data_IF_771205192723
#
_entry.id   IF_771205192723
#
_cell.length_a   1.000
_cell.length_b   1.000
_cell.length_c   1.000
_cell.angle_alpha   90.00
_cell.angle_beta   90.00
_cell.angle_gamma   90.00
#
_symmetry.space_group_name_H-M   'P 1'
#
loop_
_entity.id
_entity.type
_entity.pdbx_description
1 polymer ?
#
# COMPACT_ATOMS: atom_id res chain seq x y z
N UNK A 1 -21.41 2.45 -9.14
CA UNK A 1 -19.76 2.65 -8.04
C UNK A 1 -18.40 2.88 -9.15
N UNK A 2 -17.49 4.14 -9.27
CA UNK A 2 -16.32 3.55 -9.84
C UNK A 2 -15.58 3.91 -8.89
N UNK A 3 -14.30 2.83 -8.87
CA UNK A 3 -12.96 2.66 -7.89
C UNK A 3 -12.08 3.02 -9.36
N UNK A 4 -11.10 3.62 -8.20
CA UNK A 4 -9.72 3.63 -8.68
C UNK A 4 -8.85 3.11 -8.16
N UNK A 5 -7.96 2.23 -9.07
CA UNK A 5 -7.19 1.23 -7.98
C UNK A 5 -5.99 1.94 -7.86
N UNK A 6 -5.40 1.81 -7.48
CA UNK A 6 -3.87 3.26 -7.33
C UNK A 6 -2.87 2.78 -6.64
N UNK A 7 -1.55 2.39 -7.63
CA UNK A 7 -0.73 2.12 -6.76
C UNK A 7 0.43 1.63 -8.04
N UNK A 8 1.90 1.21 -7.40
CA UNK A 8 3.01 0.79 -8.06
C UNK A 8 2.85 -0.89 -7.67
N UNK A 9 1.81 -1.69 -7.92
CA UNK A 9 2.04 -2.86 -7.73
C UNK A 9 2.56 -3.75 -8.84
N UNK A 10 2.41 -4.86 -8.29
CA UNK A 10 2.42 -5.67 -9.31
C UNK A 10 1.05 -6.29 -10.07
N UNK A 11 0.47 -6.25 -11.09
CA UNK A 11 -0.48 -6.92 -11.67
C UNK A 11 -0.77 -8.93 -11.58
N UNK A 12 0.09 -9.00 -11.52
CA UNK A 12 0.31 -10.33 -11.10
C UNK A 12 0.82 -11.14 -10.12
N UNK A 13 0.62 -10.12 -8.97
CA UNK A 13 0.30 -10.50 -7.54
C UNK A 13 -0.78 -10.71 -7.41
N UNK A 14 -0.47 -12.14 -6.89
CA UNK A 14 -2.47 -12.99 -6.15
C UNK A 14 -3.09 -11.70 -5.72
N UNK A 15 -2.41 -10.91 -4.93
CA UNK A 15 -3.82 -10.01 -4.03
C UNK A 15 -4.43 -8.74 -4.58
N UNK A 16 -3.40 -8.42 -5.35
CA UNK A 16 -4.07 -7.02 -5.95
C UNK A 16 -5.30 -7.99 -7.31
N UNK A 17 -4.59 -8.97 -7.86
CA UNK A 17 -5.37 -9.64 -9.18
C UNK A 17 -6.94 -10.33 -8.57
N UNK A 18 -7.02 -10.38 -7.11
CA UNK A 18 -8.00 -11.14 -6.09
C UNK A 18 -9.18 -9.75 -6.10
N UNK A 19 -8.50 -8.82 -5.20
CA UNK A 19 -9.14 -7.94 -5.22
C UNK A 19 -9.44 -6.93 -6.08
N UNK A 20 -9.23 -6.76 -7.25
CA UNK A 20 -9.74 -6.39 -8.91
C UNK A 20 -10.65 -6.81 -8.66
N UNK A 21 -10.55 -8.51 -9.47
CA UNK A 21 -11.24 -9.45 -9.44
C UNK A 21 -12.52 -9.75 -8.56
N UNK A 22 -12.45 -9.81 -7.53
CA UNK A 22 -13.59 -9.39 -6.42
C UNK A 22 -14.46 -8.12 -6.97
N UNK A 23 -13.71 -6.97 -6.95
CA UNK A 23 -14.81 -5.83 -6.81
C UNK A 23 -15.87 -6.06 -8.15
N UNK A 24 -14.42 -6.20 -9.32
CA UNK A 24 -15.21 -6.51 -10.44
C UNK A 24 -16.85 -7.59 -10.93
N UNK A 25 -16.40 -8.67 -9.82
CA UNK A 25 -17.71 -9.50 -9.72
C UNK A 25 -18.69 -8.72 -8.99
N UNK A 26 -18.72 -8.11 -8.06
CA UNK A 26 -19.95 -7.07 -7.50
C UNK A 26 -20.40 -6.19 -7.97
N UNK A 27 -20.23 -5.88 -9.59
CA UNK A 27 -20.37 -5.03 -10.13
C UNK A 27 -20.09 -3.47 -10.44
N UNK A 28 -19.00 -3.80 -9.41
CA UNK A 28 -18.19 -2.17 -9.42
C UNK A 28 -17.25 -2.25 -10.22
N UNK A 29 -17.01 -0.91 -11.09
CA UNK A 29 -16.34 -0.34 -12.20
C UNK A 29 -14.67 -0.16 -11.53
N UNK A 30 -14.06 -0.95 -11.99
CA UNK A 30 -12.95 -0.55 -11.33
C UNK A 30 -11.65 0.10 -12.89
N UNK A 31 -11.34 0.91 -12.42
CA UNK A 31 -10.26 2.03 -13.39
C UNK A 31 -8.96 1.52 -12.57
N UNK A 32 -7.69 1.00 -13.32
CA UNK A 32 -7.13 0.56 -12.80
C UNK A 32 -5.74 1.83 -13.27
N UNK A 33 -5.29 2.21 -12.25
CA UNK A 33 -4.24 3.51 -12.33
C UNK A 33 -2.83 2.80 -11.67
N UNK A 34 -2.11 2.37 -12.37
CA UNK A 34 -0.72 1.66 -12.54
C UNK A 34 0.32 2.25 -13.23
N UNK A 35 1.21 2.23 -12.46
CA UNK A 35 2.58 2.72 -13.10
C UNK A 35 3.87 1.39 -12.84
N UNK A 36 4.11 0.84 -14.27
CA UNK A 36 5.01 -0.04 -14.63
C UNK A 36 6.61 0.38 -14.45
N UNK A 37 6.74 1.95 -14.76
CA UNK A 37 8.18 2.03 -15.18
C UNK A 37 8.76 2.13 -13.43
N UNK A 38 10.10 2.42 -13.75
CA UNK A 38 11.72 2.29 -12.91
C UNK A 38 11.70 3.35 -12.45
N UNK A 39 12.59 3.30 -10.95
CA UNK A 39 12.87 4.78 -10.49
C UNK A 39 11.86 5.88 -10.51
N UNK A 40 11.96 6.81 -10.12
CA UNK A 40 11.12 8.50 -9.85
C UNK A 40 10.31 8.32 -10.86
N UNK A 41 10.43 8.02 -12.28
CA UNK A 41 9.70 8.05 -13.40
C UNK A 41 8.37 7.79 -13.16
N UNK A 42 8.26 6.72 -12.13
CA UNK A 42 7.06 5.95 -11.95
C UNK A 42 5.38 6.88 -11.26
N UNK A 43 6.44 7.78 -10.29
CA UNK A 43 5.72 8.95 -9.61
C UNK A 43 5.32 9.72 -10.64
N UNK A 44 5.73 10.37 -11.23
CA UNK A 44 5.22 11.23 -12.33
C UNK A 44 4.37 10.80 -13.69
N UNK A 45 4.56 9.51 -13.68
CA UNK A 45 3.99 8.55 -14.66
C UNK A 45 2.64 8.50 -13.83
N UNK A 46 2.56 8.10 -12.57
CA UNK A 46 1.27 7.79 -11.85
C UNK A 46 0.25 8.91 -11.24
N UNK A 47 0.78 9.98 -11.06
CA UNK A 47 0.30 11.40 -11.14
C UNK A 47 -0.29 12.04 -12.38
N UNK A 48 0.33 11.57 -13.76
CA UNK A 48 -0.10 12.47 -15.41
C UNK A 48 -1.04 11.02 -15.07
N UNK A 49 -1.10 9.91 -15.00
CA UNK A 49 -2.50 9.00 -15.52
C UNK A 49 -3.34 9.65 -14.40
N UNK A 50 -3.56 9.46 -13.08
CA UNK A 50 -4.68 10.44 -11.99
C UNK A 50 -4.53 11.87 -12.91
N UNK A 51 -3.97 11.99 -13.21
CA UNK A 51 -4.55 13.39 -13.51
C UNK A 51 -5.75 13.27 -14.67
N UNK A 52 -6.13 12.82 -15.59
CA UNK A 52 -6.67 12.34 -16.58
C UNK A 52 -8.04 11.49 -16.01
N UNK A 53 -7.83 11.06 -15.15
CA UNK A 53 -9.11 10.13 -14.33
C UNK A 53 -9.20 10.71 -13.27
N UNK A 54 -8.94 11.87 -12.46
CA UNK A 54 -9.47 12.18 -11.09
C UNK A 54 -10.80 12.81 -11.38
N UNK A 55 -11.70 12.96 -11.99
CA UNK A 55 -12.87 13.05 -11.88
C UNK A 55 -13.77 11.71 -12.27
N UNK A 56 -12.97 10.54 -12.69
CA UNK A 56 -13.97 10.00 -13.19
C UNK A 56 -14.47 8.60 -12.27
N UNK A 57 -13.63 8.67 -11.26
CA UNK A 57 -13.91 7.69 -9.95
C UNK A 57 -14.82 7.93 -8.47
N UNK A 58 -15.53 7.73 -7.90
CA UNK A 58 -15.72 7.81 -6.63
C UNK A 58 -14.99 7.94 -5.32
N UNK A 59 -14.05 6.92 -5.63
CA UNK A 59 -13.32 6.10 -4.21
C UNK A 59 -12.05 5.57 -4.68
N UNK A 60 -11.17 5.58 -4.10
CA UNK A 60 -9.47 5.52 -4.05
C UNK A 60 -9.26 4.25 -3.59
N UNK A 61 -8.48 3.06 -4.33
CA UNK A 61 -8.39 2.09 -3.12
C UNK A 61 -6.63 2.31 -3.72
N UNK A 62 -6.13 1.62 -2.46
CA UNK A 62 -4.53 2.17 -3.05
C UNK A 62 -4.00 0.20 -2.22
N UNK A 63 -3.24 -0.20 -3.57
CA UNK A 63 -2.89 -1.35 -3.73
C UNK A 63 -1.74 -1.55 -3.27
N UNK A 64 -1.62 -3.05 -2.74
CA UNK A 64 -0.63 -3.71 -2.19
C UNK A 64 1.04 -3.58 -3.36
N UNK A 65 2.43 -3.20 -3.02
CA UNK A 65 2.85 -2.09 -2.04
C UNK A 65 2.57 -0.69 -1.44
N UNK A 66 1.60 -0.67 -0.48
CA UNK A 66 0.86 0.74 -0.65
C UNK A 66 1.31 1.64 0.46
N UNK A 67 3.02 1.89 0.95
CA UNK A 67 2.96 2.74 1.80
C UNK A 67 3.52 3.97 0.86
N UNK A 68 4.35 3.38 -0.16
CA UNK A 68 4.84 4.88 -1.25
C UNK A 68 3.60 4.92 -2.05
N UNK A 69 2.66 4.44 -2.54
CA UNK A 69 1.62 4.89 -3.41
C UNK A 69 0.54 5.82 -2.42
N UNK A 70 0.71 5.41 -0.83
CA UNK A 70 -0.58 6.19 -0.02
C UNK A 70 -0.14 7.67 0.27
N UNK A 71 1.13 7.84 0.47
CA UNK A 71 1.40 9.02 0.65
C UNK A 71 1.27 10.42 -0.40
N UNK A 72 1.45 9.35 -1.72
CA UNK A 72 1.23 10.10 -3.18
C UNK A 72 -0.35 10.21 -2.95
N UNK A 73 -1.27 9.40 -2.76
CA UNK A 73 -2.65 10.23 -2.73
C UNK A 73 -3.43 10.26 -1.63
N UNK A 74 -3.03 10.52 -0.79
CA UNK A 74 -3.25 11.91 0.06
C UNK A 74 -3.24 12.83 -0.55
N UNK A 75 -1.65 13.10 -1.36
CA UNK A 75 -1.43 14.61 -1.77
C UNK A 75 -2.22 14.86 -2.80
N UNK A 76 -2.48 13.80 -3.64
CA UNK A 76 -3.29 14.54 -5.08
C UNK A 76 -5.04 14.01 -5.03
N UNK A 77 -5.35 13.07 -4.04
CA UNK A 77 -7.14 13.19 -4.18
C UNK A 77 -6.98 13.67 -2.48
N UNK A 78 -8.75 14.27 -2.67
CA UNK A 78 -9.12 14.36 -1.33
C UNK A 78 -10.52 13.92 -1.15
N UNK A 79 -10.65 12.65 -2.70
CA UNK A 79 -11.64 11.82 -2.74
C UNK A 79 -11.51 10.40 -1.57
N UNK A 80 -12.53 9.74 -0.83
CA UNK A 80 -12.17 9.03 0.24
C UNK A 80 -11.62 7.69 -0.23
N UNK A 81 -10.14 7.49 0.65
CA UNK A 81 -8.85 7.08 0.05
C UNK A 81 -9.42 5.38 1.13
N UNK A 82 -9.04 4.08 0.36
CA UNK A 82 -9.48 3.00 1.21
C UNK A 82 -7.72 2.46 1.27
N UNK A 83 -7.17 2.08 2.17
CA UNK A 83 -6.25 1.27 2.03
C UNK A 83 -5.88 -0.19 2.42
N UNK A 84 -5.04 -1.17 1.31
CA UNK A 84 -5.18 -2.32 2.05
C UNK A 84 -4.25 -2.69 3.12
N UNK A 85 -4.58 -2.79 3.79
CA UNK A 85 -3.38 -3.06 5.40
C UNK A 85 -2.98 -4.25 5.52
N UNK A 86 -3.58 -5.27 4.87
CA UNK A 86 -3.80 -6.47 4.46
C UNK A 86 -2.44 -7.51 5.12
N UNK A 87 -0.99 -7.01 4.75
CA UNK A 87 0.51 -7.38 5.65
C UNK A 87 1.56 -6.45 6.20
N UNK A 88 2.33 -6.27 6.96
CA UNK A 88 3.68 -6.11 7.65
C UNK A 88 3.97 -5.61 6.17
N UNK A 89 5.03 -4.39 5.71
CA UNK A 89 5.61 -4.55 4.83
C UNK A 89 6.97 -5.35 5.60
N UNK A 90 7.21 -5.18 6.69
CA UNK A 90 8.09 -6.22 7.64
C UNK A 90 8.19 -7.35 7.50
N UNK A 91 6.78 -7.99 7.60
CA UNK A 91 6.41 -9.55 7.62
C UNK A 91 7.03 -10.08 5.70
N UNK A 92 6.50 -9.10 4.98
CA UNK A 92 6.80 -9.70 3.54
C UNK A 92 8.43 -9.43 3.59
N UNK A 93 8.89 -8.13 3.72
CA UNK A 93 10.48 -7.82 3.06
C UNK A 93 11.52 -8.68 3.47
N UNK A 94 11.77 -8.72 5.55
CA UNK A 94 11.89 -9.72 6.32
C UNK A 94 11.63 -10.99 6.84
N UNK A 95 10.93 -11.33 6.96
CA UNK A 95 10.17 -12.71 6.98
C UNK A 95 9.95 -13.29 6.19
N UNK A 96 9.51 -13.37 5.39
CA UNK A 96 9.02 -13.75 4.18
C UNK A 96 10.04 -13.88 2.88
N UNK A 97 10.44 -12.83 2.18
CA UNK A 97 11.59 -12.96 1.37
C UNK A 97 12.92 -12.91 1.97
N UNK A 98 13.28 -12.53 2.92
CA UNK A 98 14.76 -12.69 3.44
C UNK A 98 15.98 -11.50 2.86
N UNK A 99 14.88 -10.56 2.19
CA UNK A 99 15.65 -9.58 1.90
C UNK A 99 16.57 -8.92 2.36
N UNK A 100 16.48 -8.73 3.66
CA UNK A 100 17.18 -8.24 5.27
C UNK A 100 18.05 -9.10 5.71
N UNK A 101 19.32 -9.03 4.87
CA UNK A 101 20.84 -10.24 5.07
C UNK A 101 21.08 -9.10 6.27
N UNK A 102 21.32 -9.70 7.68
CA UNK A 102 21.63 -9.46 8.81
C UNK A 102 22.87 -8.43 8.56
N UNK A 103 22.76 -7.35 8.78
CA UNK A 103 23.70 -5.99 8.97
C UNK A 103 22.49 -5.35 9.80
N UNK A 104 23.05 -5.18 11.03
CA UNK A 104 22.57 -4.46 12.47
C UNK A 104 22.20 -3.01 11.80
N UNK A 105 21.70 -2.17 10.57
CA UNK A 105 21.03 -1.28 10.21
C UNK A 105 19.51 -1.62 10.20
N UNK A 106 18.71 -0.66 10.27
CA UNK A 106 17.13 -0.97 10.38
C UNK A 106 16.47 0.06 9.50
N UNK A 107 17.16 0.12 8.38
CA UNK A 107 16.34 1.23 7.02
C UNK A 107 14.48 0.61 7.04
N UNK A 108 14.62 -0.52 6.99
CA UNK A 108 13.02 -1.51 7.07
C UNK A 108 12.00 -1.08 8.17
N UNK A 109 12.61 -1.33 9.51
CA UNK A 109 11.96 -0.86 10.51
C UNK A 109 11.75 1.04 10.55
N UNK A 110 12.53 1.53 10.10
CA UNK A 110 12.68 2.76 10.25
C UNK A 110 11.10 3.49 8.57
N UNK A 111 11.12 3.11 7.97
CA UNK A 111 10.38 2.97 6.47
C UNK A 111 9.45 2.39 7.25
N UNK A 112 9.02 1.35 8.07
CA UNK A 112 7.73 1.30 8.24
C UNK A 112 7.31 2.51 9.64
N UNK A 113 8.18 2.27 9.89
CA UNK A 113 7.35 3.53 11.54
C UNK A 113 7.24 5.02 11.00
N UNK A 114 7.92 5.46 9.97
CA UNK A 114 7.25 6.44 8.80
C UNK A 114 6.43 6.52 8.64
N UNK A 115 5.95 5.36 7.69
CA UNK A 115 4.78 4.99 7.42
C UNK A 115 3.51 4.73 7.98
N UNK A 116 3.71 4.31 9.19
CA UNK A 116 2.61 3.92 10.25
C UNK A 116 1.98 5.66 10.72
N UNK A 117 3.29 6.46 10.94
CA UNK A 117 2.83 7.48 11.55
C UNK A 117 1.96 8.61 10.60
N UNK A 118 2.53 8.25 9.07
CA UNK A 118 2.47 8.94 7.92
C UNK A 118 0.66 8.47 7.07
N UNK A 119 0.32 7.45 7.08
CA UNK A 119 -0.75 7.03 7.06
C UNK A 119 -1.70 6.91 7.87
N UNK A 120 -1.49 6.23 9.37
CA UNK A 120 -2.65 6.02 10.37
C UNK A 120 -2.78 7.40 11.45
N UNK A 121 -3.93 7.90 11.34
CA UNK A 121 -3.99 8.41 12.80
C UNK A 121 -3.91 7.91 13.80
N UNK A 122 -3.08 8.27 14.93
CA UNK A 122 -2.46 7.87 15.93
C UNK A 122 -2.62 6.72 16.73
N UNK A 123 -4.33 6.74 17.07
CA UNK A 123 -4.72 5.76 17.52
C UNK A 123 -4.65 4.05 17.58
N UNK A 124 -4.30 3.85 16.36
CA UNK A 124 -4.16 2.26 15.92
C UNK A 124 -3.11 1.81 15.75
N UNK A 125 -2.01 2.63 15.97
CA UNK A 125 0.07 2.34 15.55
C UNK A 125 0.14 1.46 16.71
N UNK A 126 -0.57 2.42 17.89
CA UNK A 126 -0.20 1.92 19.63
C UNK A 126 -0.52 0.33 19.58
N UNK A 127 -1.80 -0.38 19.56
CA UNK A 127 -1.99 -1.42 19.44
C UNK A 127 -1.51 -2.39 18.56
N UNK A 128 -0.79 -2.19 17.48
CA UNK A 128 0.11 -3.09 16.93
C UNK A 128 1.51 -3.55 17.62
N UNK A 129 1.83 -2.46 18.24
CA UNK A 129 3.19 -2.04 18.52
C UNK A 129 3.19 -2.88 19.57
N UNK A 130 2.14 -3.00 20.89
CA UNK A 130 2.02 -3.51 21.77
C UNK A 130 2.00 -5.34 22.11
N UNK A 131 0.99 -6.01 20.71
CA UNK A 131 1.74 -7.24 20.45
C UNK A 131 2.51 -7.91 20.20
N UNK A 132 3.75 -7.01 19.25
CA UNK A 132 4.70 -7.17 18.41
C UNK A 132 5.75 -7.04 20.02
N UNK A 133 5.73 -6.18 20.64
CA UNK A 133 7.22 -6.16 21.54
C UNK A 133 6.78 -7.13 22.95
N UNK A 134 5.47 -7.76 23.11
CA UNK A 134 5.00 -8.32 24.06
C UNK A 134 5.12 -10.06 23.36
N UNK A 135 5.33 -10.37 22.78
CA UNK A 135 4.98 -11.88 22.12
C UNK A 135 6.41 -12.51 22.72
N UNK A 136 6.37 -13.20 23.71
CA UNK A 136 7.77 -14.18 24.08
C UNK A 136 8.45 -15.07 22.56
N UNK A 137 9.09 -15.10 23.06
CA UNK A 137 9.77 -16.05 21.77
C UNK A 137 9.85 -16.86 21.86
N UNK A 138 9.06 -18.02 22.45
CA UNK A 138 8.86 -19.21 22.21
C UNK A 138 7.29 -19.11 20.73
N UNK A 139 7.73 -18.60 20.49
CA UNK A 139 6.51 -18.29 19.23
C UNK A 139 7.38 -17.45 17.61
N UNK A 140 8.19 -17.38 18.22
CA UNK A 140 9.26 -17.02 16.75
C UNK A 140 9.58 -17.71 15.76
#
# INVERSE_FOLDING_TARGET
>A
MKICYFGIYNPSYSRNKLLIRGLRQNGVEVLECNSSLKGPAKYFDLIKKHWWIRNSYDVMVVGFPGFQPMILAKLITRKPIIFDAFLSLYDTVVLDRGLAKNTALKPVTFGFWIGCHAVWPTKYCLTLLSILIFLPEHLR
#
